data_IF_511919499789
#
_entry.id   IF_511919499789
#
_cell.length_a   1.000
_cell.length_b   1.000
_cell.length_c   1.000
_cell.angle_alpha   90.00
_cell.angle_beta   90.00
_cell.angle_gamma   90.00
#
_symmetry.space_group_name_H-M   'P 1'
#
loop_
_entity.id
_entity.type
_entity.pdbx_description
1 polymer ?
#
# COMPACT_ATOMS: atom_id res chain seq x y z
N UNK A 1 17.99 18.69 -1.49
CA UNK A 1 17.32 17.86 -0.68
C UNK A 1 16.84 16.30 -1.05
N UNK A 2 17.25 15.39 -0.59
CA UNK A 2 16.89 13.97 -0.79
C UNK A 2 15.34 13.89 0.04
N UNK A 3 14.69 13.12 -0.94
CA UNK A 3 13.72 12.72 -0.76
C UNK A 3 13.37 11.57 0.62
N UNK A 4 12.67 11.56 1.32
CA UNK A 4 12.28 11.21 2.77
C UNK A 4 12.09 9.33 2.29
N UNK A 5 10.85 9.30 1.44
CA UNK A 5 11.02 8.31 0.36
C UNK A 5 11.01 7.98 -0.85
N UNK A 6 11.76 6.60 -1.07
CA UNK A 6 12.25 6.33 -2.33
C UNK A 6 11.10 4.95 -2.89
N UNK A 7 10.97 4.62 -4.07
CA UNK A 7 10.46 3.53 -4.30
C UNK A 7 11.80 2.25 -4.56
N UNK A 8 11.60 1.04 -4.43
CA UNK A 8 13.03 0.40 -4.74
C UNK A 8 12.66 -1.08 -5.24
N UNK A 9 13.05 -1.80 -6.11
CA UNK A 9 12.65 -3.35 -5.86
C UNK A 9 14.36 -4.05 -5.91
N UNK A 10 15.37 -3.63 -5.12
CA UNK A 10 16.35 -4.09 -4.73
C UNK A 10 15.78 -5.03 -3.51
N UNK A 11 16.44 -5.89 -3.59
CA UNK A 11 16.70 -6.96 -2.96
C UNK A 11 17.94 -7.67 -2.17
N UNK A 12 18.66 -6.63 -1.24
CA UNK A 12 19.65 -6.50 -0.98
C UNK A 12 19.52 -6.54 0.68
N UNK A 13 19.29 -7.40 1.76
CA UNK A 13 18.78 -7.85 2.51
C UNK A 13 19.55 -7.82 4.08
N UNK A 14 19.07 -6.59 4.84
CA UNK A 14 19.23 -6.08 5.88
C UNK A 14 18.63 -7.31 6.71
N UNK A 15 18.65 -8.26 7.93
CA UNK A 15 17.39 -8.71 8.30
C UNK A 15 16.82 -7.68 9.40
N UNK A 16 17.06 -6.47 8.93
CA UNK A 16 16.62 -4.87 10.15
C UNK A 16 15.96 -4.04 8.55
N UNK A 17 15.46 -2.74 8.53
CA UNK A 17 14.71 -2.12 8.67
C UNK A 17 12.99 -2.16 8.60
N UNK A 18 12.37 -1.27 8.21
CA UNK A 18 10.78 -0.68 8.37
C UNK A 18 9.68 -1.62 7.67
N UNK A 19 8.49 -1.89 8.22
CA UNK A 19 7.32 -2.49 7.67
C UNK A 19 6.45 -2.20 7.71
N UNK A 20 5.45 -1.94 7.17
CA UNK A 20 4.04 -1.72 7.00
C UNK A 20 3.08 -3.14 6.90
N UNK A 21 2.53 -3.17 7.97
CA UNK A 21 1.20 -3.99 7.97
C UNK A 21 0.04 -3.61 7.03
N UNK A 22 -0.55 -4.05 5.64
CA UNK A 22 -1.79 -3.72 5.10
C UNK A 22 -2.50 -4.55 5.05
N UNK A 23 -4.40 -4.48 5.15
CA UNK A 23 -4.71 -5.74 5.34
C UNK A 23 -6.24 -4.62 4.84
N UNK A 24 -6.72 -5.30 2.93
CA UNK A 24 -7.58 -4.97 2.63
C UNK A 24 -8.11 -2.94 2.54
N UNK A 25 -7.11 -2.34 2.22
CA UNK A 25 -7.22 -0.87 2.05
C UNK A 25 -7.08 -0.18 3.11
N UNK A 26 -6.70 -0.73 4.55
CA UNK A 26 -6.57 -0.20 6.03
C UNK A 26 -4.57 -0.57 5.99
N UNK A 27 -4.20 0.09 7.51
CA UNK A 27 -3.00 0.21 7.98
C UNK A 27 -2.88 -0.16 9.01
N UNK A 28 -1.96 -1.00 9.80
CA UNK A 28 -2.07 -1.08 10.89
C UNK A 28 -1.06 0.25 11.31
N UNK A 29 -2.32 0.53 12.68
CA UNK A 29 -1.05 2.06 13.27
C UNK A 29 -1.10 2.33 14.33
N UNK A 30 -0.10 2.06 15.53
CA UNK A 30 0.04 1.88 16.28
C UNK A 30 1.20 3.00 16.92
N UNK A 31 1.39 3.18 18.09
CA UNK A 31 1.44 4.13 18.77
C UNK A 31 2.53 5.28 18.41
N UNK A 32 3.70 5.04 17.51
CA UNK A 32 4.52 5.57 17.16
C UNK A 32 4.42 5.33 15.40
N UNK A 33 2.94 5.31 14.85
CA UNK A 33 2.82 5.69 13.49
C UNK A 33 2.38 4.00 13.23
N UNK A 34 2.71 4.14 11.69
CA UNK A 34 2.48 3.11 10.56
C UNK A 34 3.36 2.37 9.91
N UNK A 35 4.70 3.07 10.47
CA UNK A 35 5.62 2.07 10.57
C UNK A 35 6.60 1.63 11.56
N UNK A 36 6.65 -0.06 11.73
CA UNK A 36 7.07 -0.70 12.44
C UNK A 36 8.30 -0.78 12.31
N UNK A 37 9.30 -1.35 13.06
CA UNK A 37 10.63 -2.30 12.77
C UNK A 37 10.23 -3.63 12.10
N UNK A 38 10.71 -4.31 11.25
CA UNK A 38 10.00 -5.14 10.31
C UNK A 38 10.41 -6.52 10.97
N UNK A 39 11.46 -6.69 12.00
CA UNK A 39 11.63 -7.57 12.98
C UNK A 39 10.52 -8.44 13.97
N UNK A 40 9.82 -7.10 14.52
CA UNK A 40 8.95 -6.78 15.76
C UNK A 40 7.82 -7.49 14.65
N UNK A 41 7.27 -6.69 13.48
CA UNK A 41 6.25 -7.53 12.82
C UNK A 41 6.20 -9.17 12.30
N UNK A 42 7.32 -9.77 12.13
CA UNK A 42 7.85 -10.76 11.53
C UNK A 42 7.48 -11.81 12.98
N UNK A 43 7.77 -11.22 13.98
CA UNK A 43 8.06 -12.32 15.27
C UNK A 43 6.52 -12.46 16.05
N UNK A 44 5.66 -11.90 15.23
CA UNK A 44 4.15 -11.83 15.72
C UNK A 44 3.35 -13.11 15.07
N UNK A 45 3.96 -13.78 14.20
CA UNK A 45 3.33 -14.89 13.13
C UNK A 45 1.89 -14.49 13.11
N UNK A 46 1.88 -12.85 12.16
CA UNK A 46 0.56 -12.55 11.48
C UNK A 46 0.37 -13.45 10.24
N UNK A 47 -0.85 -13.52 9.66
CA UNK A 47 -1.20 -14.46 8.28
C UNK A 47 -0.82 -13.50 7.19
N UNK A 48 0.47 -13.62 7.14
CA UNK A 48 0.92 -12.52 5.90
C UNK A 48 0.22 -13.74 4.71
N UNK A 49 -0.04 -13.03 3.53
CA UNK A 49 -0.45 -13.59 2.11
C UNK A 49 0.93 -13.44 1.27
N UNK A 50 2.07 -12.04 1.47
CA UNK A 50 2.56 -11.91 0.85
C UNK A 50 3.33 -10.93 0.88
N UNK A 51 5.04 -10.71 0.53
CA UNK A 51 5.63 -10.05 1.16
C UNK A 51 6.27 -9.04 0.17
N UNK A 52 6.52 -7.55 0.49
CA UNK A 52 7.07 -6.79 -0.63
C UNK A 52 8.23 -6.30 -0.26
N UNK A 53 9.25 -6.21 -1.07
CA UNK A 53 10.48 -4.78 -0.77
C UNK A 53 9.76 -3.06 -1.43
N UNK A 54 9.27 -2.40 -0.61
CA UNK A 54 8.66 -1.36 -1.33
C UNK A 54 10.09 -0.27 -1.52
N UNK A 55 10.70 -0.01 -1.07
CA UNK A 55 12.01 0.53 -1.89
C UNK A 55 12.82 1.09 0.28
N UNK A 56 12.92 2.13 0.13
CA UNK A 56 13.83 3.38 1.86
C UNK A 56 12.85 4.26 2.31
N UNK A 57 12.79 4.30 3.03
CA UNK A 57 12.55 5.89 3.91
C UNK A 57 13.03 6.26 4.75
N UNK A 58 13.50 7.91 4.93
CA UNK A 58 14.84 8.44 5.44
C UNK A 58 15.79 7.27 5.17
N UNK A 59 16.36 6.67 4.15
CA UNK A 59 17.27 5.60 4.16
C UNK A 59 16.83 4.32 4.58
N UNK A 60 15.52 3.84 5.40
CA UNK A 60 15.93 2.34 6.15
C UNK A 60 15.17 1.67 4.49
N UNK A 61 15.36 0.33 4.77
CA UNK A 61 14.50 -0.11 3.49
C UNK A 61 13.44 -0.27 4.39
N UNK A 62 11.96 -0.27 2.84
CA UNK A 62 10.67 -0.59 3.81
C UNK A 62 9.94 -1.86 3.15
N UNK A 63 9.57 -2.51 3.85
CA UNK A 63 8.90 -3.67 3.63
C UNK A 63 7.42 -3.51 3.69
N UNK A 64 6.21 -4.26 2.76
CA UNK A 64 4.78 -4.54 3.03
C UNK A 64 4.94 -5.88 3.28
N UNK A 65 4.22 -5.70 4.28
CA UNK A 65 3.52 -7.25 4.63
C UNK A 65 1.68 -6.85 4.74
N UNK A 66 1.36 -7.77 3.52
CA UNK A 66 -0.14 -7.83 2.81
C UNK A 66 -0.46 -9.04 4.18
N UNK A 67 -1.56 -8.91 4.63
CA UNK A 67 -2.24 -9.97 5.58
C UNK A 67 -3.48 -9.97 5.22
N UNK A 68 -3.70 -11.19 5.32
CA UNK A 68 -4.88 -12.04 4.93
C UNK A 68 -6.24 -11.73 5.97
N UNK A 69 -5.92 -10.84 6.53
CA UNK A 69 -7.14 -10.41 8.06
C UNK A 69 -6.84 -9.81 8.36
N UNK A 70 -7.21 -8.67 9.19
CA UNK A 70 -6.73 -8.04 10.38
C UNK A 70 -6.45 -8.39 11.35
N UNK A 71 -5.08 -8.19 12.36
CA UNK A 71 -4.96 -8.61 13.58
C UNK A 71 -5.50 -8.24 14.57
N UNK A 72 -5.76 -8.10 15.65
CA UNK A 72 -5.78 -7.11 17.00
C UNK A 72 -4.88 -6.61 17.83
N UNK A 73 -4.03 -6.24 18.12
CA UNK A 73 -3.39 -5.78 18.70
C UNK A 73 -3.51 -4.52 20.35
N UNK A 74 -2.95 -4.87 20.66
CA UNK A 74 -3.17 -3.59 22.40
C UNK A 74 -2.11 -2.42 21.56
N UNK A 75 -2.65 -1.45 21.78
CA UNK A 75 -2.91 0.04 21.36
C UNK A 75 -2.21 0.46 20.00
N UNK A 76 -3.29 -0.74 19.18
CA UNK A 76 -3.18 -0.33 17.65
C UNK A 76 -4.18 -0.42 16.93
N UNK A 77 -4.64 0.33 15.90
CA UNK A 77 -5.65 0.42 15.37
C UNK A 77 -5.75 0.19 13.88
N UNK A 78 -6.52 -0.11 12.84
CA UNK A 78 -6.73 -0.08 11.38
C UNK A 78 -7.62 0.86 10.57
N UNK A 79 -6.46 1.74 9.90
CA UNK A 79 -6.78 3.17 9.46
C UNK A 79 -6.60 2.93 7.70
N UNK A 80 -8.25 3.20 7.85
CA UNK A 80 -8.07 3.97 5.94
C UNK A 80 -7.03 4.60 5.71
N UNK A 81 -6.56 4.63 4.14
CA UNK A 81 -5.65 5.38 3.76
C UNK A 81 -6.11 6.85 3.36
N UNK A 82 -7.51 7.22 3.41
CA UNK A 82 -8.43 8.48 3.56
C UNK A 82 -7.87 9.24 5.33
N UNK A 83 -7.66 8.22 6.18
CA UNK A 83 -7.91 8.72 7.20
C UNK A 83 -6.44 9.81 7.21
N UNK A 84 -5.55 8.28 7.19
CA UNK A 84 -3.85 8.33 7.40
C UNK A 84 -3.39 9.64 6.51
N UNK A 85 -4.43 10.35 5.73
CA UNK A 85 -3.82 11.66 4.37
C UNK A 85 -4.02 12.35 5.36
N UNK A 86 -5.28 12.66 6.45
CA UNK A 86 -5.67 13.69 6.93
C UNK A 86 -4.69 13.95 8.39
N UNK A 87 -3.80 13.15 8.99
CA UNK A 87 -3.03 12.66 10.04
C UNK A 87 -1.82 12.48 9.75
N UNK A 88 -1.27 11.95 8.67
CA UNK A 88 0.50 11.98 8.40
C UNK A 88 0.87 12.76 7.10
N UNK A 89 2.29 13.48 7.54
CA UNK A 89 2.95 13.98 6.58
C UNK A 89 3.10 13.51 5.08
N UNK A 90 2.94 14.69 4.23
CA UNK A 90 3.05 13.83 2.20
C UNK A 90 4.30 13.03 2.30
N UNK A 91 5.47 12.44 2.85
CA UNK A 91 6.13 11.41 2.40
C UNK A 91 5.49 10.47 2.69
N UNK A 92 5.34 10.16 4.24
CA UNK A 92 4.69 8.98 4.89
C UNK A 92 3.34 8.48 4.04
N UNK A 93 2.67 10.01 3.65
CA UNK A 93 1.10 9.48 2.82
C UNK A 93 1.42 9.17 1.32
N UNK A 94 2.93 9.63 0.41
CA UNK A 94 3.13 8.98 -0.39
C UNK A 94 3.59 7.86 -0.31
N UNK A 95 4.22 7.25 1.01
CA UNK A 95 4.50 5.72 0.70
C UNK A 95 3.17 4.89 0.79
N UNK A 96 2.56 5.30 2.08
CA UNK A 96 1.35 4.49 2.00
C UNK A 96 0.41 4.43 0.73
N UNK A 97 0.24 5.28 0.11
CA UNK A 97 -0.38 5.61 -0.97
C UNK A 97 0.06 4.53 -2.12
N UNK A 98 1.70 4.42 -2.31
CA UNK A 98 2.66 3.41 -2.95
C UNK A 98 1.67 1.77 -2.42
N UNK A 99 2.27 1.85 -1.14
CA UNK A 99 1.91 0.49 -0.55
C UNK A 99 0.67 -0.22 -0.32
N UNK A 100 -0.28 0.72 -0.40
CA UNK A 100 -1.79 0.57 -0.86
C UNK A 100 -1.93 -0.44 -2.34
N UNK A 101 -1.44 0.46 -3.32
CA UNK A 101 -1.58 -0.41 -4.96
C UNK A 101 -0.73 -1.73 -4.38
N UNK A 102 0.16 -1.67 -4.23
CA UNK A 102 1.28 -3.15 -4.58
C UNK A 102 1.00 -3.89 -3.52
N UNK A 103 -0.19 -3.80 -2.49
CA UNK A 103 -0.55 -4.81 -1.61
C UNK A 103 -2.15 -5.07 -1.99
N UNK A 104 -2.88 -4.66 -2.81
CA UNK A 104 -4.22 -4.52 -3.14
C UNK A 104 -3.81 -5.16 -4.45
N UNK A 105 -2.78 -5.16 -5.66
CA UNK A 105 -2.73 -6.25 -6.74
C UNK A 105 -2.09 -7.34 -6.61
N UNK A 106 -1.55 -7.31 -5.48
CA UNK A 106 -0.03 -8.58 -4.95
C UNK A 106 -1.01 -9.84 -4.78
N UNK A 107 -2.48 -8.73 -3.73
CA UNK A 107 -3.78 -9.94 -3.39
C UNK A 107 -4.18 -10.49 -4.11
N UNK A 108 -4.87 -9.31 -5.74
CA UNK A 108 -5.50 -9.65 -6.54
C UNK A 108 -4.91 -10.60 -7.45
N UNK A 109 -2.96 -10.89 -7.45
CA UNK A 109 -2.42 -11.78 -8.35
C UNK A 109 -1.70 -13.21 -7.88
N UNK A 110 -2.49 -13.51 -6.79
CA UNK A 110 -2.20 -14.65 -6.03
C UNK A 110 -1.91 -15.92 -6.88
N UNK A 111 -3.18 -15.91 -8.03
CA UNK A 111 -3.35 -17.05 -9.01
C UNK A 111 -3.63 -16.31 -9.85
N UNK A 112 -2.96 -17.06 -11.10
CA UNK A 112 -3.06 -16.87 -13.02
C UNK A 112 -4.73 -16.61 -13.12
N UNK A 113 -4.84 -15.25 -13.52
CA UNK A 113 -5.98 -15.29 -14.63
C UNK A 113 -6.54 -15.63 -15.47
N UNK A 114 -5.03 -16.47 -16.25
CA UNK A 114 -5.29 -16.96 -17.58
C UNK A 114 -5.30 -18.65 -17.04
N UNK A 115 -4.63 -19.23 -16.29
CA UNK A 115 -4.97 -20.76 -16.17
C UNK A 115 -5.24 -20.83 -14.83
N UNK A 116 -5.50 -19.97 -13.37
CA UNK A 116 -5.39 -20.42 -12.36
C UNK A 116 -4.45 -21.30 -11.47
N UNK A 117 -3.49 -21.36 -12.17
CA UNK A 117 -2.11 -22.20 -11.07
C UNK A 117 -1.85 -20.73 -10.40
N UNK A 118 -0.94 -21.01 -9.18
CA UNK A 118 -0.41 -19.92 -8.06
C UNK A 118 0.83 -19.28 -8.80
N UNK A 119 0.97 -18.33 -8.55
CA UNK A 119 1.45 -16.68 -9.37
C UNK A 119 2.68 -16.73 -8.34
N UNK A 120 4.12 -16.44 -8.47
CA UNK A 120 4.99 -16.14 -7.81
C UNK A 120 6.05 -14.87 -8.31
N UNK A 121 6.78 -14.43 -6.84
CA UNK A 121 7.16 -13.24 -7.32
C UNK A 121 8.13 -12.94 -8.40
N UNK A 122 8.71 -12.05 -9.63
CA UNK A 122 10.02 -12.17 -10.48
C UNK A 122 10.62 -11.46 -9.89
N UNK A 123 12.02 -11.86 -9.49
CA UNK A 123 13.34 -11.31 -8.99
C UNK A 123 13.70 -10.13 -9.79
N UNK A 124 14.07 -9.26 -9.20
CA UNK A 124 14.88 -7.67 -10.07
C UNK A 124 13.39 -6.81 -10.53
N UNK A 125 12.43 -7.29 -10.78
CA UNK A 125 10.80 -6.64 -11.15
C UNK A 125 9.68 -6.69 -10.31
N UNK A 126 8.89 -5.76 -10.29
CA UNK A 126 7.40 -5.68 -9.75
C UNK A 126 7.05 -6.47 -10.81
N UNK A 127 6.94 -7.60 -10.83
CA UNK A 127 5.55 -8.20 -11.43
C UNK A 127 5.73 -9.70 -10.82
N UNK A 128 4.36 -10.75 -10.81
CA UNK A 128 3.72 -11.52 -10.86
C UNK A 128 3.98 -12.38 -11.54
N UNK A 129 4.68 -13.48 -11.91
CA UNK A 129 5.07 -14.56 -12.74
C UNK A 129 4.45 -16.02 -12.18
N UNK A 130 2.98 -16.68 -13.76
CA UNK A 130 2.97 -17.66 -13.40
C UNK A 130 3.72 -18.38 -14.26
N UNK A 131 4.61 -20.15 -13.63
CA UNK A 131 5.41 -20.71 -13.65
C UNK A 131 4.75 -21.44 -14.76
N UNK A 132 3.43 -21.54 -14.92
CA UNK A 132 2.76 -22.91 -15.31
C UNK A 132 2.66 -22.38 -17.31
N UNK A 133 2.04 -20.89 -16.99
CA UNK A 133 1.79 -20.67 -18.61
C UNK A 133 2.38 -19.41 -18.77
N UNK A 134 3.28 -18.97 -17.93
CA UNK A 134 4.27 -17.94 -18.31
C UNK A 134 3.78 -16.62 -18.85
N UNK A 135 2.75 -16.45 -18.32
CA UNK A 135 2.26 -15.10 -18.27
C UNK A 135 2.61 -14.17 -17.27
N UNK A 136 2.77 -12.92 -17.42
CA UNK A 136 3.64 -11.99 -16.61
C UNK A 136 2.16 -10.69 -15.80
N UNK A 137 2.42 -10.40 -14.88
CA UNK A 137 1.70 -9.21 -14.94
C UNK A 137 2.18 -8.50 -13.61
N UNK A 138 2.09 -7.00 -14.06
CA UNK A 138 2.83 -6.14 -13.44
C UNK A 138 1.42 -5.11 -12.43
N UNK A 139 1.36 -4.26 -11.07
CA UNK A 139 0.55 -3.47 -11.16
C UNK A 139 0.83 -2.68 -11.95
N UNK A 140 -0.98 -2.17 -11.88
CA UNK A 140 -1.52 -1.60 -12.51
C UNK A 140 -1.63 0.43 -12.30
N UNK A 141 -1.15 1.09 -12.89
CA UNK A 141 -1.53 2.44 -12.60
C UNK A 141 -3.42 2.57 -13.72
N UNK A 142 -3.95 3.64 -13.03
CA UNK A 142 -5.14 3.80 -13.33
C UNK A 142 -4.97 5.28 -13.45
N UNK A 143 -4.56 5.83 -14.90
CA UNK A 143 -4.58 7.76 -14.90
C UNK A 143 -6.05 7.85 -14.83
N UNK A 144 -6.38 9.17 -13.58
CA UNK A 144 -7.57 9.80 -13.67
C UNK A 144 -7.03 11.08 -13.97
N UNK A 145 -8.49 12.11 -14.39
CA UNK A 145 -7.91 13.08 -14.59
C UNK A 145 -8.87 14.38 -13.33
N UNK A 146 -8.44 15.07 -13.00
CA UNK A 146 -9.48 16.13 -12.02
C UNK A 146 -8.65 17.83 -12.67
N UNK A 147 -10.24 18.29 -12.80
CA UNK A 147 -10.32 19.45 -13.25
C UNK A 147 -11.00 20.51 -13.05
N UNK A 148 -10.84 21.36 -12.84
CA UNK A 148 -11.25 22.76 -12.39
C UNK A 148 -12.29 23.78 -13.94
N UNK A 149 -13.41 23.25 -13.88
CA UNK A 149 -14.09 24.25 -15.16
C UNK A 149 -14.49 25.51 -14.46
N UNK A 150 -14.18 26.50 -15.19
CA UNK A 150 -14.58 27.82 -15.19
C UNK A 150 -15.50 28.40 -15.65
N UNK A 151 -16.22 30.18 -15.52
CA UNK A 151 -16.99 30.46 -16.25
C UNK A 151 -16.69 31.42 -15.26
N UNK A 152 -16.31 32.69 -16.20
CA UNK A 152 -15.67 33.84 -15.67
C UNK A 152 -15.37 33.78 -14.24
N UNK A 153 -16.11 34.29 -13.21
CA UNK A 153 -15.31 34.37 -11.96
C UNK A 153 -16.30 33.38 -11.40
N UNK A 154 -16.75 31.90 -12.17
CA UNK A 154 -17.75 31.36 -11.27
C UNK A 154 -16.61 29.92 -11.45
N UNK A 155 -17.02 29.10 -10.56
CA UNK A 155 -16.50 27.36 -10.69
C UNK A 155 -17.57 26.30 -10.59
N UNK A 156 -17.22 25.19 -11.20
CA UNK A 156 -18.09 24.26 -10.92
C UNK A 156 -18.17 23.33 -10.40
N UNK A 157 -18.43 23.06 -8.87
CA UNK A 157 -18.25 21.86 -7.87
C UNK A 157 -19.43 21.19 -8.37
N UNK A 158 -19.05 19.56 -8.13
CA UNK A 158 -20.12 18.80 -7.93
C UNK A 158 -19.37 17.85 -7.22
N UNK A 159 -21.24 16.88 -6.75
CA UNK A 159 -21.11 16.23 -5.24
C UNK A 159 -21.26 14.75 -5.71
N UNK A 160 -20.70 13.80 -5.87
CA UNK A 160 -21.40 12.52 -6.04
C UNK A 160 -21.86 11.86 -5.08
N UNK A 161 -23.18 11.27 -4.81
CA UNK A 161 -24.23 10.37 -4.33
C UNK A 161 -23.52 9.90 -3.14
N UNK A 162 -22.00 9.65 -2.98
CA UNK A 162 -21.36 8.19 -2.92
C UNK A 162 -20.81 9.36 -1.47
N UNK A 163 -20.96 10.69 -1.41
CA UNK A 163 -20.37 11.37 -0.15
C UNK A 163 -21.60 11.77 0.67
N UNK A 164 -21.55 11.05 2.02
CA UNK A 164 -22.97 11.20 2.84
C UNK A 164 -22.73 12.93 3.09
N UNK A 165 -23.82 13.36 3.41
CA UNK A 165 -24.22 14.48 4.33
C UNK A 165 -24.07 14.23 5.52
N UNK A 166 -23.02 14.56 6.24
CA UNK A 166 -22.89 14.84 7.38
C UNK A 166 -24.21 16.20 7.45
N UNK A 167 -25.29 15.74 7.30
CA UNK A 167 -26.45 17.23 7.66
C UNK A 167 -26.04 17.46 9.38
N UNK A 168 -24.95 18.44 9.25
CA UNK A 168 -25.07 19.23 10.88
C UNK A 168 -26.37 19.48 11.09
N UNK A 169 -26.88 18.92 12.76
CA UNK A 169 -27.67 19.36 13.24
C UNK A 169 -27.90 21.10 13.82
#
# INVERSE_FOLDING_TARGET
MSERWSPGTRIGYPSGGLALAHCRQRFLLGPQGTLFPCQWLHERGFPVLVEHVLGSFDGEPVRLLELERPVELAGCSWQTLRQLMLESDVETFRLLGYASQIGTWARQHRFCGSCGAPMELLPGERAMHCPHCEVQHYPRLSPSMIVLVTRGDEVLLARSPRFSSVTAP
#
